data_IF_495048913627
#
_entry.id   IF_495048913627
#
_cell.length_a   1.000
_cell.length_b   1.000
_cell.length_c   1.000
_cell.angle_alpha   90.00
_cell.angle_beta   90.00
_cell.angle_gamma   90.00
#
_symmetry.space_group_name_H-M   'P 1'
#
loop_
_entity.id
_entity.type
_entity.pdbx_description
1 polymer ?
#
# COMPACT_ATOMS: atom_id res chain seq x y z
N UNK A 1 32.72 -60.17 -24.79
CA UNK A 1 33.61 -59.44 -24.12
C UNK A 1 32.28 -58.47 -23.56
N UNK A 2 31.81 -58.84 -22.55
CA UNK A 2 30.41 -57.65 -21.78
C UNK A 2 31.13 -56.13 -21.18
N UNK A 3 30.41 -55.22 -21.97
CA UNK A 3 30.72 -54.03 -21.51
C UNK A 3 29.91 -53.78 -20.43
N UNK A 4 29.80 -53.32 -19.11
CA UNK A 4 29.12 -53.02 -18.40
C UNK A 4 28.72 -51.53 -18.28
N UNK A 5 27.58 -51.19 -19.08
CA UNK A 5 27.57 -49.87 -18.97
C UNK A 5 26.65 -49.07 -17.02
N UNK A 6 27.93 -48.23 -16.28
CA UNK A 6 27.23 -47.77 -14.91
C UNK A 6 26.53 -46.59 -15.35
N UNK A 7 25.22 -47.29 -14.69
CA UNK A 7 24.23 -45.99 -14.67
C UNK A 7 24.41 -44.99 -13.34
N UNK A 8 24.98 -44.16 -13.07
CA UNK A 8 25.36 -43.04 -12.32
C UNK A 8 23.52 -42.45 -11.69
N UNK A 9 23.11 -42.90 -10.95
CA UNK A 9 22.10 -42.23 -9.92
C UNK A 9 22.46 -41.16 -10.31
N UNK A 10 22.22 -39.97 -10.20
CA UNK A 10 22.12 -38.72 -9.42
C UNK A 10 21.17 -38.35 -8.31
N UNK A 11 21.92 -38.61 -7.54
CA UNK A 11 20.35 -38.28 -5.97
C UNK A 11 20.83 -36.55 -5.86
N UNK A 12 19.50 -35.88 -6.27
CA UNK A 12 19.55 -34.71 -6.51
C UNK A 12 18.96 -34.81 -4.96
N UNK A 13 19.62 -34.30 -4.16
CA UNK A 13 19.54 -33.82 -2.44
C UNK A 13 18.74 -32.27 -2.86
N UNK A 14 17.43 -32.88 -2.28
CA UNK A 14 16.69 -31.81 -2.12
C UNK A 14 16.67 -31.31 -0.71
N UNK A 15 18.04 -30.33 -0.99
CA UNK A 15 18.40 -29.01 0.63
C UNK A 15 16.90 -28.88 0.97
N UNK A 16 16.52 -29.36 2.20
CA UNK A 16 15.80 -28.94 3.11
C UNK A 16 16.70 -27.57 3.35
N UNK A 17 15.83 -26.46 2.80
CA UNK A 17 16.27 -25.15 3.43
C UNK A 17 15.46 -24.65 4.38
N UNK A 18 15.80 -25.39 5.78
CA UNK A 18 14.82 -24.71 6.85
C UNK A 18 14.95 -23.41 7.09
N UNK A 19 13.43 -23.36 6.61
CA UNK A 19 13.13 -21.66 6.88
C UNK A 19 12.72 -21.79 8.05
N UNK A 20 13.66 -20.91 9.09
CA UNK A 20 13.32 -20.82 10.42
C UNK A 20 12.02 -19.77 10.47
N UNK A 21 11.29 -20.63 11.49
CA UNK A 21 9.69 -20.49 11.58
C UNK A 21 9.77 -18.95 12.25
N UNK A 22 9.59 -18.23 11.46
CA UNK A 22 9.43 -16.76 12.21
C UNK A 22 8.70 -16.74 12.92
N UNK A 23 9.17 -15.93 14.13
CA UNK A 23 8.33 -15.74 15.66
C UNK A 23 7.28 -15.20 15.61
N UNK A 24 6.40 -15.66 15.73
CA UNK A 24 5.02 -14.28 15.74
C UNK A 24 5.21 -12.91 16.82
N UNK A 25 5.09 -11.88 16.41
CA UNK A 25 5.48 -10.84 16.76
C UNK A 25 4.31 -10.26 16.71
N UNK A 26 3.74 -9.83 18.24
CA UNK A 26 2.48 -9.32 19.24
C UNK A 26 2.55 -7.85 18.31
N UNK A 27 0.96 -7.22 18.06
CA UNK A 27 0.70 -5.98 17.68
C UNK A 27 1.72 -5.21 18.69
N UNK A 28 1.36 -5.23 19.75
CA UNK A 28 1.65 -4.39 21.00
C UNK A 28 3.57 -3.94 20.98
N UNK A 29 4.28 -5.19 20.67
CA UNK A 29 5.72 -5.50 20.05
C UNK A 29 6.05 -4.42 19.27
N UNK A 30 5.77 -4.55 18.07
CA UNK A 30 5.75 -3.61 16.97
C UNK A 30 5.26 -1.98 17.66
N UNK A 31 4.53 -1.93 18.26
CA UNK A 31 3.68 -0.38 18.18
C UNK A 31 5.06 0.36 19.09
N UNK A 32 5.10 -0.97 20.34
CA UNK A 32 6.66 -0.27 21.25
C UNK A 32 8.24 -0.60 20.95
N UNK A 33 8.32 -0.72 19.79
CA UNK A 33 9.52 -0.74 18.71
C UNK A 33 9.40 0.45 18.16
N UNK A 34 8.78 0.43 17.27
CA UNK A 34 8.53 1.87 16.85
C UNK A 34 8.00 2.95 17.63
N UNK A 35 8.34 3.13 18.28
CA UNK A 35 8.06 4.13 19.69
C UNK A 35 6.85 5.26 18.86
N UNK A 36 5.81 4.13 18.85
CA UNK A 36 4.13 5.10 18.12
C UNK A 36 3.34 5.22 19.58
N UNK A 37 3.59 6.39 19.79
CA UNK A 37 3.44 6.86 21.33
C UNK A 37 1.69 7.46 21.35
N UNK A 38 1.15 7.57 19.93
CA UNK A 38 -0.07 7.93 19.72
C UNK A 38 -1.05 6.76 19.44
N UNK A 39 -2.30 6.54 19.30
CA UNK A 39 -3.43 5.65 18.26
C UNK A 39 -4.96 6.08 18.16
N UNK A 40 -5.68 5.63 17.41
CA UNK A 40 -6.92 5.51 17.02
C UNK A 40 -7.43 4.50 16.71
N UNK A 41 -8.82 4.02 16.18
CA UNK A 41 -9.74 3.32 16.03
C UNK A 41 -10.70 3.80 15.49
N UNK A 42 -11.13 3.05 14.30
CA UNK A 42 -12.41 3.03 13.90
C UNK A 42 -13.60 2.51 14.56
N UNK A 43 -14.21 3.23 15.00
CA UNK A 43 -15.09 2.66 15.89
C UNK A 43 -16.35 1.64 14.73
N UNK A 44 -17.09 0.53 15.21
CA UNK A 44 -17.57 -0.46 14.40
C UNK A 44 -18.93 -0.16 15.22
N UNK A 45 -20.37 0.04 14.52
CA UNK A 45 -21.61 -0.42 15.37
C UNK A 45 -21.78 -1.79 15.77
N UNK A 46 -22.66 -1.72 16.72
CA UNK A 46 -22.99 -2.74 17.83
C UNK A 46 -23.95 -3.76 17.35
N UNK A 47 -24.68 -3.54 15.88
CA UNK A 47 -25.51 -4.46 15.13
C UNK A 47 -25.48 -4.15 14.09
N UNK A 48 -25.96 -4.90 12.83
CA UNK A 48 -25.59 -5.11 11.46
C UNK A 48 -26.78 -3.90 10.84
N UNK A 49 -26.16 -3.27 9.80
CA UNK A 49 -26.54 -2.23 9.77
C UNK A 49 -27.30 -2.59 7.92
N UNK A 50 -28.44 -1.81 7.20
CA UNK A 50 -28.50 -2.01 5.65
C UNK A 50 -27.44 -0.76 5.23
N UNK A 51 -27.41 -1.49 3.82
CA UNK A 51 -26.14 -0.48 3.01
C UNK A 51 -26.15 1.46 3.22
N UNK A 52 -27.34 1.71 3.31
CA UNK A 52 -27.98 3.08 3.98
C UNK A 52 -27.16 3.49 5.22
N UNK A 53 -27.45 2.89 5.78
CA UNK A 53 -27.15 3.47 7.67
C UNK A 53 -25.78 3.12 7.58
N UNK A 54 -25.28 2.04 7.23
CA UNK A 54 -23.77 1.98 7.08
C UNK A 54 -22.55 2.35 6.03
N UNK A 55 -23.50 3.41 4.94
CA UNK A 55 -23.39 4.87 4.55
C UNK A 55 -22.77 6.09 5.97
N UNK A 56 -23.87 6.31 5.66
CA UNK A 56 -24.16 6.94 7.13
C UNK A 56 -23.44 7.04 8.17
N UNK A 57 -22.97 6.08 9.01
CA UNK A 57 -22.24 5.82 10.00
C UNK A 57 -20.70 5.74 9.80
N UNK A 58 -20.06 5.24 8.61
CA UNK A 58 -19.03 5.37 7.93
C UNK A 58 -18.65 6.66 8.08
N UNK A 59 -19.50 7.98 7.14
CA UNK A 59 -19.26 9.26 6.83
C UNK A 59 -18.95 10.15 8.06
N UNK A 60 -20.04 9.48 8.92
CA UNK A 60 -20.25 10.18 10.17
C UNK A 60 -19.28 9.75 11.48
N UNK A 61 -18.74 8.97 11.41
CA UNK A 61 -17.20 8.39 12.23
C UNK A 61 -15.97 7.59 12.06
N UNK A 62 -16.06 7.48 10.55
CA UNK A 62 -14.40 7.62 10.26
C UNK A 62 -13.86 8.83 9.57
N UNK A 63 -14.18 9.92 10.20
CA UNK A 63 -12.98 11.27 10.20
C UNK A 63 -12.39 11.03 8.47
N UNK A 64 -13.77 11.03 7.58
CA UNK A 64 -13.28 10.96 5.98
C UNK A 64 -13.06 12.31 5.65
N UNK A 65 -12.06 12.20 4.86
CA UNK A 65 -11.56 13.46 3.55
C UNK A 65 -13.16 13.86 3.39
N UNK A 66 -13.31 15.26 2.90
CA UNK A 66 -14.50 16.13 2.21
C UNK A 66 -15.96 15.22 2.99
N UNK A 67 -15.89 14.54 3.91
CA UNK A 67 -16.92 13.96 4.21
C UNK A 67 -17.92 13.37 3.55
N UNK A 68 -17.00 12.58 2.90
CA UNK A 68 -18.06 11.35 2.29
C UNK A 68 -17.16 10.24 1.74
N UNK A 69 -17.75 9.03 1.24
CA UNK A 69 -17.34 7.75 0.76
C UNK A 69 -17.17 8.53 -1.11
N UNK A 70 -15.35 8.01 -1.24
CA UNK A 70 -15.71 8.94 -2.80
C UNK A 70 -16.03 7.58 -3.63
N UNK A 71 -15.94 6.21 -3.14
CA UNK A 71 -16.56 5.20 -4.27
C UNK A 71 -17.60 4.04 -3.57
N UNK A 72 -18.16 3.53 -4.31
CA UNK A 72 -18.84 2.32 -3.75
C UNK A 72 -19.41 2.34 -2.35
N UNK A 73 -19.89 3.94 -1.85
CA UNK A 73 -21.42 3.55 -0.81
C UNK A 73 -22.43 2.63 -0.74
N UNK A 74 -22.47 2.43 -1.93
CA UNK A 74 -23.69 1.44 -2.02
C UNK A 74 -23.38 -0.16 -1.88
N UNK A 75 -22.23 0.08 -1.77
CA UNK A 75 -21.33 -1.34 -1.58
C UNK A 75 -20.98 -2.49 0.01
N UNK A 76 -21.28 -1.22 0.96
CA UNK A 76 -21.16 -1.38 1.66
C UNK A 76 -22.03 -1.76 2.82
N UNK A 77 -21.76 -2.73 3.97
CA UNK A 77 -23.25 -3.18 5.09
C UNK A 77 -22.00 -3.25 6.00
N UNK A 78 -22.42 -3.14 7.26
CA UNK A 78 -22.61 -4.09 8.41
C UNK A 78 -23.38 -5.12 8.66
N UNK A 79 -22.37 -6.31 8.43
CA UNK A 79 -23.79 -7.94 8.65
C UNK A 79 -22.75 -8.37 9.92
N UNK A 80 -23.40 -9.36 10.30
CA UNK A 80 -22.73 -10.68 11.30
C UNK A 80 -21.42 -11.01 10.50
N UNK A 81 -20.53 -11.28 11.78
CA UNK A 81 -19.34 -12.10 11.08
C UNK A 81 -19.84 -13.09 10.42
N UNK A 82 -19.21 -13.53 9.53
CA UNK A 82 -19.79 -14.61 8.41
C UNK A 82 -18.52 -15.76 8.92
N UNK A 83 -17.94 -15.57 9.82
CA UNK A 83 -16.65 -16.66 10.16
C UNK A 83 -16.38 -16.61 11.18
N UNK A 84 -17.15 -16.96 12.16
CA UNK A 84 -16.87 -16.38 13.92
C UNK A 84 -15.92 -17.76 14.60
N UNK A 85 -16.49 -18.68 13.74
CA UNK A 85 -15.03 -20.14 14.26
C UNK A 85 -13.79 -20.26 13.38
N UNK A 86 -13.17 -18.86 12.75
CA UNK A 86 -12.39 -19.05 11.97
C UNK A 86 -11.42 -17.60 12.24
N UNK A 87 -11.41 -17.21 13.57
CA UNK A 87 -10.45 -16.36 13.61
C UNK A 87 -9.38 -16.21 13.28
N UNK A 88 -8.59 -14.74 13.59
CA UNK A 88 -7.23 -14.95 12.59
C UNK A 88 -6.05 -15.76 13.98
N UNK A 89 -5.35 -16.32 13.54
CA UNK A 89 -4.29 -16.54 14.24
C UNK A 89 -3.92 -16.01 15.50
N UNK A 90 -4.51 -16.96 16.48
CA UNK A 90 -3.70 -15.85 18.37
C UNK A 90 -4.86 -15.11 18.99
N UNK A 91 -6.11 -14.55 17.55
CA UNK A 91 -7.00 -14.06 18.42
C UNK A 91 -8.15 -15.30 19.22
N UNK A 92 -8.87 -14.59 20.57
CA UNK A 92 -9.61 -16.12 21.43
C UNK A 92 -10.99 -15.02 20.62
N UNK A 93 -11.66 -16.57 20.38
CA UNK A 93 -12.97 -16.72 19.72
C UNK A 93 -14.15 -15.48 20.65
N UNK A 94 -13.89 -15.13 22.09
CA UNK A 94 -14.51 -13.99 22.67
C UNK A 94 -14.62 -12.85 22.20
N UNK A 95 -13.81 -12.29 21.10
CA UNK A 95 -13.33 -10.63 20.86
C UNK A 95 -14.18 -10.41 19.80
N UNK A 96 -15.60 -11.56 18.97
CA UNK A 96 -15.97 -11.17 18.49
C UNK A 96 -17.48 -10.70 18.36
N UNK A 97 -18.01 -10.39 19.05
CA UNK A 97 -19.62 -10.57 19.01
C UNK A 97 -19.99 -9.33 18.75
N UNK A 98 -19.25 -8.68 17.65
CA UNK A 98 -20.09 -7.18 16.96
C UNK A 98 -19.94 -7.54 15.91
N UNK A 99 -20.67 -6.97 15.00
CA UNK A 99 -20.41 -6.50 13.49
C UNK A 99 -19.53 -6.23 12.47
N UNK A 100 -19.25 -6.42 11.57
CA UNK A 100 -18.10 -5.98 10.73
C UNK A 100 -18.02 -5.66 9.65
N UNK A 101 -17.79 -5.03 9.37
CA UNK A 101 -17.95 -4.42 7.75
C UNK A 101 -17.73 -5.34 6.51
N UNK A 102 -18.87 -5.61 5.48
CA UNK A 102 -19.00 -5.82 4.45
C UNK A 102 -18.80 -5.02 2.95
N UNK A 103 -18.06 -5.54 2.66
CA UNK A 103 -17.47 -5.02 0.95
C UNK A 103 -18.03 -5.74 -0.08
N UNK A 104 -19.54 -5.51 -1.14
CA UNK A 104 -19.10 -6.22 -2.02
C UNK A 104 -18.56 -5.88 -3.03
N UNK A 105 -18.58 -6.74 -3.76
CA UNK A 105 -18.30 -6.80 -5.52
C UNK A 105 -19.25 -7.64 -6.13
N UNK A 106 -19.73 -6.62 -6.53
CA UNK A 106 -20.66 -7.36 -8.03
C UNK A 106 -20.29 -8.55 -9.30
N UNK A 107 -20.90 -9.42 -9.49
CA UNK A 107 -20.30 -10.05 -10.73
C UNK A 107 -20.09 -8.91 -11.85
N UNK A 108 -18.66 -9.44 -12.58
CA UNK A 108 -18.48 -8.29 -14.02
C UNK A 108 -17.95 -7.27 -13.40
N UNK A 109 -18.20 -6.55 -12.31
CA UNK A 109 -17.37 -5.70 -12.06
C UNK A 109 -15.68 -5.98 -11.71
N UNK A 110 -15.06 -4.57 -12.16
CA UNK A 110 -13.70 -4.01 -11.66
C UNK A 110 -13.46 -2.69 -11.82
N UNK A 111 -12.11 -1.83 -11.91
CA UNK A 111 -11.92 -0.76 -11.73
C UNK A 111 -12.16 -0.34 -9.96
N UNK A 112 -11.79 0.93 -9.18
CA UNK A 112 -12.42 1.53 -8.17
C UNK A 112 -13.80 2.17 -8.28
N UNK A 113 -14.49 2.36 -9.35
CA UNK A 113 -15.81 3.15 -9.82
C UNK A 113 -16.83 1.72 -9.84
N UNK A 114 -16.94 0.66 -10.19
CA UNK A 114 -17.92 -0.09 -9.85
C UNK A 114 -17.40 -0.82 -9.11
N UNK A 115 -16.40 -1.46 -8.48
CA UNK A 115 -16.26 -2.48 -8.08
C UNK A 115 -15.89 -2.18 -6.36
N UNK A 116 -16.17 -2.78 -5.43
CA UNK A 116 -15.79 -2.70 -4.10
C UNK A 116 -16.28 -0.81 -3.94
N UNK A 117 -15.16 -0.52 -2.93
CA UNK A 117 -15.51 0.92 -2.09
C UNK A 117 -14.00 1.52 -1.46
N UNK A 118 -14.31 2.89 -1.70
CA UNK A 118 -12.85 3.58 -1.28
C UNK A 118 -13.56 4.95 -0.58
N UNK A 119 -12.70 5.21 0.54
CA UNK A 119 -12.53 6.07 1.10
C UNK A 119 -10.51 6.58 1.71
N UNK A 120 -11.13 7.65 1.89
CA UNK A 120 -10.06 8.23 2.44
C UNK A 120 -10.34 8.95 4.36
N UNK A 121 -10.16 7.75 5.05
CA UNK A 121 -10.11 8.76 6.55
C UNK A 121 -8.61 9.62 7.07
N UNK A 122 -9.10 10.52 7.47
CA UNK A 122 -7.53 11.40 7.82
C UNK A 122 -7.50 11.28 9.35
N UNK A 123 -6.32 11.43 9.91
CA UNK A 123 -6.23 11.36 11.15
C UNK A 123 -4.58 12.64 11.60
N UNK A 124 -5.16 13.44 12.14
CA UNK A 124 -3.94 14.32 13.08
C UNK A 124 -4.18 14.40 14.52
N UNK A 125 -2.28 14.68 14.72
CA UNK A 125 -2.47 14.77 16.02
C UNK A 125 -3.45 15.76 16.97
N UNK A 126 -3.36 15.96 18.23
CA UNK A 126 -3.69 16.86 18.79
C UNK A 126 -2.89 17.89 19.45
N UNK A 127 -1.40 17.54 19.17
CA UNK A 127 -0.57 18.46 19.21
C UNK A 127 -0.13 19.49 18.13
N UNK A 128 -1.36 19.42 17.05
CA UNK A 128 -0.34 20.06 16.12
C UNK A 128 0.97 19.34 15.15
N UNK A 129 1.53 18.25 15.69
CA UNK A 129 2.71 17.59 14.99
C UNK A 129 2.47 16.43 14.04
N UNK A 130 3.18 16.03 13.07
CA UNK A 130 2.43 15.55 12.11
C UNK A 130 3.18 14.50 12.02
N UNK A 131 2.73 13.37 11.30
CA UNK A 131 2.79 11.71 11.68
C UNK A 131 3.90 11.59 10.44
N UNK A 132 4.92 10.78 11.22
CA UNK A 132 5.92 10.77 10.01
C UNK A 132 6.14 8.84 10.20
N UNK A 133 5.63 8.76 11.06
CA UNK A 133 5.78 6.99 11.26
C UNK A 133 4.44 6.55 11.27
N UNK A 134 3.74 5.71 10.66
CA UNK A 134 2.89 5.47 11.11
C UNK A 134 2.24 3.60 10.94
N UNK A 135 1.45 2.93 11.80
CA UNK A 135 1.14 1.43 11.80
C UNK A 135 -0.67 1.42 11.24
N UNK A 136 -0.85 0.80 10.64
CA UNK A 136 -2.23 0.74 10.35
C UNK A 136 -2.01 -1.01 10.84
N UNK A 137 -3.27 -1.64 11.37
CA UNK A 137 -3.34 -2.94 11.80
C UNK A 137 -5.31 -3.14 11.48
N UNK A 138 -5.38 -4.17 10.71
CA UNK A 138 -7.03 -4.62 10.84
C UNK A 138 -7.50 -6.00 10.43
N UNK A 139 -8.29 -6.85 10.47
CA UNK A 139 -8.55 -8.23 10.07
C UNK A 139 -9.41 -8.07 8.95
N UNK A 140 -9.10 -8.78 7.93
CA UNK A 140 -9.72 -9.20 6.63
C UNK A 140 -9.95 -10.73 6.50
N UNK A 141 -11.49 -10.76 5.84
CA UNK A 141 -11.44 -12.08 5.69
C UNK A 141 -11.98 -12.30 4.22
N UNK A 142 -12.21 -13.19 3.33
CA UNK A 142 -12.94 -13.12 1.90
C UNK A 142 -13.42 -14.23 1.98
N UNK A 143 -14.87 -14.43 1.53
CA UNK A 143 -15.68 -15.54 0.86
C UNK A 143 -14.84 -16.42 0.58
N UNK A 144 -15.72 -17.70 1.09
CA UNK A 144 -14.86 -19.07 1.25
C UNK A 144 -15.02 -19.36 -0.17
N UNK A 145 -15.44 -18.85 -1.38
CA UNK A 145 -15.56 -19.14 -2.74
C UNK A 145 -15.38 -18.11 -3.70
N UNK A 146 -14.20 -17.26 -2.93
CA UNK A 146 -13.87 -16.10 -3.48
C UNK A 146 -12.65 -16.10 -4.95
N UNK A 147 -13.20 -15.56 -6.09
CA UNK A 147 -11.88 -15.89 -7.25
C UNK A 147 -10.84 -14.66 -7.24
N UNK A 148 -9.98 -15.26 -6.95
CA UNK A 148 -8.71 -14.23 -7.05
C UNK A 148 -9.04 -13.63 -7.97
N UNK A 149 -9.41 -13.92 -9.45
CA UNK A 149 -9.15 -13.29 -10.83
C UNK A 149 -7.35 -12.93 -10.81
N UNK A 150 -7.39 -11.54 -11.37
CA UNK A 150 -6.04 -11.47 -11.67
C UNK A 150 -5.26 -10.16 -10.45
N UNK A 151 -6.13 -10.13 -9.47
CA UNK A 151 -5.87 -9.07 -8.17
C UNK A 151 -6.52 -8.52 -7.78
N UNK A 152 -6.46 -7.62 -6.98
CA UNK A 152 -7.43 -6.56 -6.10
C UNK A 152 -6.51 -5.54 -5.54
N UNK A 153 -7.48 -4.35 -4.83
CA UNK A 153 -6.52 -3.93 -4.01
C UNK A 153 -7.27 -3.87 -2.54
N UNK A 154 -6.51 -3.43 -1.79
CA UNK A 154 -6.54 -3.45 -0.40
C UNK A 154 -6.36 -2.15 0.45
N UNK A 155 -6.67 -1.83 1.82
CA UNK A 155 -6.92 -1.02 2.44
C UNK A 155 -5.32 -0.72 3.13
N UNK A 156 -4.64 0.23 2.79
CA UNK A 156 -3.48 0.77 3.47
C UNK A 156 -3.15 2.59 3.84
N UNK A 157 -1.76 2.48 3.90
CA UNK A 157 -1.92 4.21 4.59
C UNK A 157 -1.58 5.15 3.18
N UNK A 158 -1.60 6.64 3.41
CA UNK A 158 -1.67 7.43 2.71
C UNK A 158 -0.50 8.50 3.32
N UNK A 159 -0.36 9.51 1.87
CA UNK A 159 0.19 11.05 2.83
C UNK A 159 0.51 11.92 1.88
N UNK A 160 0.89 13.30 2.00
CA UNK A 160 1.10 14.11 1.65
C UNK A 160 -0.15 14.60 1.55
N UNK A 161 -0.03 16.25 0.78
CA UNK A 161 -1.31 17.01 0.54
C UNK A 161 -2.32 16.86 -0.57
N UNK A 162 -2.12 16.08 -1.92
CA UNK A 162 -2.52 16.01 -2.47
C UNK A 162 -3.39 14.41 -2.18
N UNK A 163 -4.57 14.57 -1.66
CA UNK A 163 -5.49 13.56 -0.57
C UNK A 163 -5.67 12.38 -1.71
N UNK A 164 -6.24 12.98 -3.50
CA UNK A 164 -6.87 12.03 -4.10
C UNK A 164 -5.84 11.29 -4.93
N UNK A 165 -4.48 11.65 -5.19
CA UNK A 165 -3.55 10.88 -6.14
C UNK A 165 -2.47 10.01 -5.23
N UNK A 166 -1.78 10.02 -5.99
CA UNK A 166 -0.92 8.50 -5.70
C UNK A 166 -1.91 7.24 -6.12
N UNK A 167 -2.60 7.02 -6.56
CA UNK A 167 -3.42 6.02 -7.47
C UNK A 167 -3.86 5.77 -8.92
N UNK A 168 -4.59 4.81 -9.23
CA UNK A 168 -5.04 5.59 -10.55
C UNK A 168 -4.50 5.55 -11.46
N UNK A 169 -2.92 5.22 -12.09
CA UNK A 169 -2.35 6.15 -12.94
C UNK A 169 -1.27 7.66 -12.45
N UNK A 170 -1.71 7.89 -11.64
CA UNK A 170 -0.90 9.47 -11.09
C UNK A 170 -0.03 8.71 -10.01
N UNK A 171 0.89 9.50 -10.61
CA UNK A 171 2.39 9.18 -9.59
C UNK A 171 2.69 9.73 -8.56
N UNK A 172 3.45 9.38 -7.52
CA UNK A 172 4.36 10.30 -6.38
C UNK A 172 5.22 11.15 -7.12
N UNK A 173 5.20 12.39 -6.88
CA UNK A 173 6.31 13.68 -7.51
C UNK A 173 7.52 13.54 -6.32
N UNK A 174 7.20 13.06 -5.06
CA UNK A 174 7.92 13.34 -3.77
C UNK A 174 7.33 15.06 -3.20
N UNK A 175 6.64 15.77 -3.69
CA UNK A 175 6.20 17.38 -3.42
C UNK A 175 4.25 16.97 -3.08
N UNK A 176 3.49 15.78 -3.79
CA UNK A 176 2.51 15.61 -3.74
C UNK A 176 2.15 14.78 -2.66
N UNK A 177 2.06 13.59 -2.89
CA UNK A 177 1.61 12.40 -2.12
C UNK A 177 2.14 10.87 -2.36
N UNK A 178 1.91 10.20 -1.20
CA UNK A 178 2.56 8.82 -1.46
C UNK A 178 1.11 7.87 -0.74
N UNK A 179 1.39 6.61 -1.83
CA UNK A 179 0.24 5.72 -1.01
C UNK A 179 1.07 4.30 -0.50
N UNK A 180 0.91 3.43 0.39
CA UNK A 180 1.45 2.58 0.58
C UNK A 180 0.20 1.43 0.79
N UNK A 181 -0.63 0.75 -0.55
CA UNK A 181 -1.91 -0.02 -0.17
C UNK A 181 -1.00 -1.64 -0.13
N UNK A 182 -1.70 -2.53 -0.03
CA UNK A 182 -2.01 -3.91 -0.66
C UNK A 182 -2.84 -4.14 -1.34
N UNK A 183 -1.84 -5.24 -2.38
CA UNK A 183 -2.97 -5.97 -3.39
C UNK A 183 -2.95 -7.54 -3.09
N UNK A 184 -3.96 -8.30 -3.21
CA UNK A 184 -4.25 -9.76 -3.57
C UNK A 184 -4.17 -9.65 -4.83
N UNK A 185 -3.38 -10.86 -5.58
CA UNK A 185 -3.26 -11.13 -6.96
C UNK A 185 -3.66 -12.61 -6.98
N UNK A 186 -3.31 -12.99 -8.49
CA UNK A 186 -3.57 -14.62 -8.53
C UNK A 186 -2.81 -15.41 -7.89
N UNK A 187 -3.72 -16.66 -7.35
CA UNK A 187 -3.09 -17.71 -6.79
C UNK A 187 -3.59 -16.99 -5.37
N UNK A 188 -3.96 -16.24 -4.65
CA UNK A 188 -4.09 -15.53 -3.45
C UNK A 188 -3.11 -14.78 -3.19
N UNK A 189 -1.83 -14.50 -3.59
CA UNK A 189 -0.77 -14.20 -3.63
C UNK A 189 -1.19 -12.15 -2.94
N UNK A 190 -0.25 -11.99 -1.90
CA UNK A 190 -0.22 -10.77 -1.58
C UNK A 190 0.86 -10.04 -1.84
N UNK A 191 0.89 -8.63 -1.76
CA UNK A 191 1.85 -7.41 -2.19
C UNK A 191 1.70 -6.38 -1.38
N UNK A 192 2.75 -5.70 -1.61
CA UNK A 192 2.62 -3.99 -0.77
C UNK A 192 2.65 -3.37 -1.93
N UNK A 193 1.54 -2.53 -2.32
CA UNK A 193 1.69 -1.96 -3.29
C UNK A 193 1.69 -0.07 -4.03
N UNK A 194 2.59 0.16 -3.92
CA UNK A 194 3.29 1.70 -3.45
C UNK A 194 3.17 2.58 -4.60
N UNK A 195 2.95 3.82 -4.72
CA UNK A 195 3.12 4.84 -5.36
C UNK A 195 4.11 5.44 -4.52
N UNK A 196 5.20 5.81 -4.80
CA UNK A 196 6.45 5.86 -4.23
C UNK A 196 7.00 6.36 -5.18
N UNK A 197 8.50 7.42 -4.59
CA UNK A 197 9.48 7.62 -5.97
C UNK A 197 10.68 6.32 -5.66
N UNK A 198 10.98 6.41 -7.36
CA UNK A 198 12.02 4.54 -7.45
C UNK A 198 13.80 5.03 -7.80
N UNK A 199 14.05 6.17 -7.20
CA UNK A 199 15.42 6.41 -6.96
C UNK A 199 16.47 5.49 -6.67
N UNK A 200 18.21 5.65 -7.25
CA UNK A 200 18.96 4.35 -6.78
C UNK A 200 18.77 3.06 -7.66
N UNK A 201 18.28 2.92 -8.42
CA UNK A 201 18.14 1.98 -9.71
C UNK A 201 17.58 0.87 -8.49
N UNK A 202 16.76 1.69 -7.34
CA UNK A 202 15.64 0.53 -6.47
C UNK A 202 15.14 -0.74 -7.66
N UNK A 203 14.75 -0.17 -8.90
CA UNK A 203 13.78 -1.19 -9.32
C UNK A 203 14.38 -2.50 -9.90
N UNK A 204 15.84 -2.73 -10.05
CA UNK A 204 16.56 -3.77 -9.78
C UNK A 204 16.82 -4.59 -8.87
N UNK A 205 16.07 -4.06 -7.74
CA UNK A 205 15.89 -5.54 -6.65
C UNK A 205 15.10 -6.40 -7.36
N UNK A 206 15.02 -7.94 -6.89
CA UNK A 206 14.52 -8.81 -7.41
C UNK A 206 13.29 -8.90 -6.85
N UNK A 207 12.79 -8.41 -5.77
CA UNK A 207 11.59 -8.42 -5.38
C UNK A 207 10.53 -7.16 -5.30
N UNK A 208 11.14 -6.05 -6.45
CA UNK A 208 10.67 -5.09 -6.63
C UNK A 208 10.09 -5.05 -7.87
N UNK A 209 8.87 -4.90 -8.68
CA UNK A 209 8.02 -4.60 -9.61
C UNK A 209 8.18 -3.07 -9.71
N UNK A 210 8.52 -2.30 -11.03
CA UNK A 210 8.57 -0.94 -10.87
C UNK A 210 7.23 -1.11 -12.55
N UNK A 211 6.56 0.24 -12.70
CA UNK A 211 5.48 0.25 -13.51
C UNK A 211 5.99 1.75 -14.04
N UNK A 212 6.10 2.43 -14.80
CA UNK A 212 6.00 3.23 -15.29
C UNK A 212 4.97 4.08 -15.28
N UNK A 213 3.82 3.99 -15.09
CA UNK A 213 2.26 4.18 -15.30
C UNK A 213 1.52 4.28 -13.87
N UNK A 214 2.30 2.90 -13.49
CA UNK A 214 1.19 2.64 -12.30
C UNK A 214 2.44 2.76 -10.85
N UNK A 215 1.24 1.90 -9.46
CA UNK A 215 2.40 1.84 -8.46
C UNK A 215 3.56 0.67 -8.63
N UNK A 216 4.37 0.54 -7.54
CA UNK A 216 5.28 -0.41 -7.34
C UNK A 216 4.76 -1.72 -6.91
N UNK A 217 5.25 -2.86 -7.14
CA UNK A 217 4.75 -4.02 -6.42
C UNK A 217 5.80 -4.33 -5.52
N UNK A 218 6.26 -4.71 -4.41
CA UNK A 218 6.71 -5.04 -3.70
C UNK A 218 7.01 -6.47 -2.57
N UNK A 219 6.99 -7.03 -2.74
CA UNK A 219 7.37 -8.34 -2.25
C UNK A 219 6.57 -9.31 -2.80
N UNK A 220 5.97 -9.59 -3.98
CA UNK A 220 4.85 -10.09 -4.42
C UNK A 220 5.08 -11.63 -3.89
N UNK A 221 3.90 -12.37 -3.76
CA UNK A 221 3.77 -13.38 -2.98
C UNK A 221 4.76 -13.95 -1.80
N UNK A 222 5.23 -13.10 -1.20
CA UNK A 222 5.87 -13.81 0.70
C UNK A 222 4.90 -13.26 1.49
N UNK A 223 3.52 -13.78 0.97
CA UNK A 223 2.13 -13.86 1.95
C UNK A 223 1.16 -14.28 0.94
N UNK A 224 0.39 -14.62 1.21
CA UNK A 224 -0.90 -15.27 0.98
C UNK A 224 -2.10 -15.41 1.41
N UNK A 225 -3.07 -14.73 1.00
CA UNK A 225 -4.50 -14.47 1.44
C UNK A 225 -4.83 -16.31 1.71
N UNK A 226 -5.99 -16.48 2.64
CA UNK A 226 -6.87 -17.65 2.25
C UNK A 226 -8.28 -17.01 2.22
N UNK A 227 -9.38 -18.05 1.64
CA UNK A 227 -10.94 -17.76 1.93
C UNK A 227 -11.31 -18.23 3.12
N UNK A 228 -12.36 -17.78 3.66
CA UNK A 228 -13.64 -18.44 4.64
C UNK A 228 -12.85 -17.81 5.65
N UNK A 229 -11.96 -17.08 6.02
CA UNK A 229 -11.83 -17.25 7.33
C UNK A 229 -11.43 -15.91 8.06
N UNK A 230 -10.16 -15.15 8.90
CA UNK A 230 -9.88 -14.06 8.86
C UNK A 230 -8.33 -14.23 9.43
N UNK A 231 -7.71 -12.99 8.51
CA UNK A 231 -6.53 -13.10 8.83
C UNK A 231 -6.08 -11.76 9.45
N UNK A 232 -5.18 -11.38 9.89
CA UNK A 232 -4.46 -10.09 10.75
C UNK A 232 -3.79 -9.58 9.73
N UNK A 233 -3.54 -8.32 9.29
CA UNK A 233 -2.52 -7.29 8.66
C UNK A 233 -1.98 -6.55 9.29
N UNK A 234 -0.57 -5.99 9.48
CA UNK A 234 0.07 -4.85 10.13
C UNK A 234 0.96 -4.62 9.11
N UNK A 235 0.81 -3.25 8.74
CA UNK A 235 1.89 -2.49 7.51
C UNK A 235 2.09 -0.92 8.58
N UNK A 236 3.22 -1.32 8.93
CA UNK A 236 4.01 0.23 9.08
C UNK A 236 4.59 0.90 7.78
N UNK A 237 4.86 1.93 8.13
CA UNK A 237 5.42 2.74 7.07
C UNK A 237 6.03 3.87 7.71
N UNK A 238 7.33 3.95 7.59
CA UNK A 238 8.24 5.09 8.17
C UNK A 238 8.40 5.69 7.11
N UNK A 239 7.99 7.46 6.86
CA UNK A 239 9.17 8.42 5.76
C UNK A 239 10.74 8.48 6.11
N UNK A 240 11.45 8.87 5.11
CA UNK A 240 12.52 9.23 4.82
C UNK A 240 12.49 10.68 5.52
N UNK A 241 13.75 10.37 7.05
CA UNK A 241 14.11 11.25 7.36
C UNK A 241 14.77 12.84 6.60
N UNK A 242 15.45 12.53 5.59
CA UNK A 242 15.78 13.71 4.91
C UNK A 242 15.52 13.75 3.45
N UNK A 243 14.93 15.03 3.24
CA UNK A 243 14.62 14.97 1.60
C UNK A 243 16.23 14.70 0.31
N UNK A 244 17.43 14.20 1.17
CA UNK A 244 18.38 13.40 -0.04
C UNK A 244 18.81 12.15 0.31
N UNK A 245 18.00 11.73 1.44
CA UNK A 245 18.47 10.09 2.01
C UNK A 245 16.95 9.01 1.86
N UNK A 246 17.24 8.34 0.98
CA UNK A 246 16.24 6.98 0.67
C UNK A 246 16.20 6.37 1.35
N UNK A 247 16.07 6.32 2.86
CA UNK A 247 16.22 5.96 3.83
C UNK A 247 14.75 5.14 4.74
N UNK A 248 13.89 5.32 3.85
CA UNK A 248 11.76 5.11 4.18
C UNK A 248 12.40 3.53 4.10
N UNK A 249 11.01 3.27 4.92
CA UNK A 249 10.80 1.70 5.22
C UNK A 249 9.18 1.27 5.39
N UNK A 250 9.19 0.45 5.12
CA UNK A 250 7.97 -0.75 5.29
C UNK A 250 8.15 -1.76 6.03
N UNK A 251 7.18 -2.01 6.20
CA UNK A 251 7.61 -3.59 7.03
C UNK A 251 5.80 -4.54 7.33
N UNK A 252 5.69 -5.90 6.96
CA UNK A 252 4.44 -6.06 6.77
C UNK A 252 4.29 -6.86 7.61
N UNK A 253 3.43 -7.31 8.57
CA UNK A 253 3.30 -8.36 9.27
C UNK A 253 1.82 -9.33 8.71
N UNK A 254 1.86 -10.37 8.42
CA UNK A 254 0.67 -11.19 8.45
C UNK A 254 0.12 -12.07 9.28
N UNK A 255 -0.81 -12.43 9.59
CA UNK A 255 -1.08 -13.03 11.02
C UNK A 255 0.17 -13.46 12.11
N UNK A 256 0.85 -12.09 12.29
CA UNK A 256 1.61 -11.46 13.52
C UNK A 256 3.58 -12.14 12.84
N UNK A 257 3.41 -12.31 11.62
CA UNK A 257 4.66 -12.64 11.38
C UNK A 257 5.06 -12.14 10.52
N UNK A 258 6.44 -11.49 10.64
CA UNK A 258 7.08 -10.30 9.43
C UNK A 258 7.04 -11.20 8.23
N UNK A 259 5.98 -10.30 7.14
CA UNK A 259 6.98 -11.44 5.84
C UNK A 259 7.19 -10.34 4.65
N UNK A 260 7.37 -9.14 5.23
CA UNK A 260 7.94 -8.06 4.66
C UNK A 260 8.53 -7.11 5.63
N UNK A 261 10.13 -6.76 4.82
CA UNK A 261 10.66 -5.71 5.16
C UNK A 261 11.60 -5.20 4.39
N UNK A 262 10.93 -4.04 3.64
CA UNK A 262 11.77 -3.37 2.73
C UNK A 262 11.94 -1.54 2.96
N UNK A 263 13.57 -1.95 3.22
CA UNK A 263 14.43 -0.43 3.35
C UNK A 263 14.20 0.23 2.76
N UNK A 264 15.69 1.19 1.95
CA UNK A 264 15.38 2.29 1.13
C UNK A 264 14.72 2.81 0.40
N UNK A 265 13.62 3.02 0.92
CA UNK A 265 12.63 3.32 0.55
C UNK A 265 12.44 4.93 0.31
N UNK A 266 11.96 5.94 -0.56
CA UNK A 266 11.52 6.97 -0.73
C UNK A 266 10.21 7.58 -1.46
N UNK A 267 10.20 8.36 -0.20
CA UNK A 267 8.48 8.58 -0.30
C UNK A 267 8.31 10.47 -0.92
N UNK A 268 9.39 11.21 -0.98
CA UNK A 268 9.13 12.03 -0.59
C UNK A 268 10.45 13.47 -0.79
N UNK A 269 10.69 14.26 -1.55
CA UNK A 269 11.74 15.33 -1.67
C UNK A 269 12.07 16.43 -0.70
N UNK A 270 10.69 16.67 -0.24
CA UNK A 270 10.20 18.16 0.76
C UNK A 270 9.82 17.38 2.31
N UNK A 271 9.67 17.85 3.29
CA UNK A 271 9.65 17.53 4.78
C UNK A 271 7.39 17.62 5.36
N UNK A 272 6.67 18.64 4.50
CA UNK A 272 5.75 18.65 4.33
C UNK A 272 4.94 17.49 4.06
N UNK A 273 5.89 16.67 2.76
CA UNK A 273 4.62 15.06 2.70
C UNK A 273 4.79 14.81 3.84
N UNK A 274 3.72 14.64 4.70
CA UNK A 274 3.77 13.58 6.24
C UNK A 274 2.73 12.74 5.61
N UNK A 275 2.42 11.66 6.69
CA UNK A 275 1.66 10.56 7.23
C UNK A 275 0.08 11.19 7.28
N UNK A 276 -0.64 10.78 6.13
CA UNK A 276 -2.15 11.67 6.65
C UNK A 276 -3.10 10.57 7.21
N UNK A 277 -2.93 9.06 7.03
CA UNK A 277 -3.91 8.34 7.57
C UNK A 277 -4.48 6.84 6.51
N UNK A 278 -5.61 6.55 6.29
CA UNK A 278 -5.94 5.18 6.29
C UNK A 278 -6.44 6.02 4.75
N UNK A 279 -6.03 4.95 3.77
CA UNK A 279 -6.48 4.76 2.31
C UNK A 279 -7.28 3.43 2.32
N UNK A 280 -8.77 3.79 2.42
CA UNK A 280 -9.43 2.11 2.65
C UNK A 280 -9.98 1.75 1.43
N UNK A 281 -9.53 1.40 0.00
CA UNK A 281 -9.37 1.28 -1.32
C UNK A 281 -9.47 0.17 -1.59
N UNK A 282 -11.25 -0.84 -1.68
CA UNK A 282 -10.51 -1.94 -2.11
C UNK A 282 -11.70 -2.77 -3.31
N UNK A 283 -11.27 -3.10 -4.15
CA UNK A 283 -11.50 -3.53 -5.20
C UNK A 283 -10.80 -4.54 -6.36
N UNK A 284 -12.18 -4.98 -7.14
CA UNK A 284 -10.95 -6.16 -8.11
C UNK A 284 -10.66 -5.13 -9.18
N UNK A 285 -9.33 -5.25 -9.47
CA UNK A 285 -8.89 -3.92 -10.31
C UNK A 285 -7.48 -4.42 -11.49
N UNK A 286 -7.83 -3.98 -12.43
CA UNK A 286 -6.93 -3.71 -13.25
C UNK A 286 -7.79 -2.24 -14.26
N UNK A 287 -7.58 -2.30 -15.64
CA UNK A 287 -7.94 -1.27 -16.51
C UNK A 287 -9.03 -2.11 -17.44
N UNK A 288 -9.31 -3.54 -17.45
CA UNK A 288 -10.30 -3.98 -18.15
C UNK A 288 -10.99 -5.01 -17.46
N UNK A 289 -11.57 -5.59 -18.90
CA UNK A 289 -12.45 -6.75 -18.31
C UNK A 289 -12.13 -7.74 -17.95
N UNK A 290 -10.75 -8.13 -17.83
CA UNK A 290 -9.66 -9.74 -17.41
C UNK A 290 -9.77 -9.71 -16.16
N UNK A 291 -9.94 -8.37 -15.65
CA UNK A 291 -9.71 -8.09 -13.85
C UNK A 291 -11.51 -8.51 -13.19
N UNK A 292 -12.63 -8.79 -14.34
CA UNK A 292 -13.84 -8.53 -13.33
C UNK A 292 -13.80 -9.82 -12.73
N UNK A 293 -14.76 -9.78 -11.74
CA UNK A 293 -15.16 -11.07 -10.71
C UNK A 293 -16.21 -11.35 -11.48
N UNK A 294 -16.26 -13.32 -11.72
CA UNK A 294 -17.30 -14.08 -12.21
C UNK A 294 -18.34 -14.26 -11.84
N UNK A 295 -18.66 -13.65 -10.03
CA UNK A 295 -19.87 -13.86 -9.43
C UNK A 295 -19.68 -12.62 -8.25
N UNK A 296 -20.55 -12.45 -7.72
CA UNK A 296 -20.92 -11.45 -6.09
C UNK A 296 -19.96 -12.27 -5.56
N UNK A 297 -19.42 -11.25 -4.74
CA UNK A 297 -18.07 -11.77 -4.01
C UNK A 297 -18.17 -10.88 -2.91
N UNK A 298 -17.72 -11.00 -1.67
CA UNK A 298 -17.51 -10.34 -0.52
C UNK A 298 -16.04 -10.45 0.45
N UNK A 299 -16.34 -9.17 0.69
CA UNK A 299 -14.45 -8.81 1.67
C UNK A 299 -15.04 -8.55 2.89
N UNK A 300 -14.27 -9.03 4.10
CA UNK A 300 -15.26 -8.75 5.82
C UNK A 300 -13.75 -7.65 6.40
N UNK A 301 -13.92 -7.29 6.66
CA UNK A 301 -13.09 -6.19 8.00
C UNK A 301 -13.53 -6.02 9.20
N UNK A 302 -13.20 -6.10 10.63
CA UNK A 302 -12.67 -5.38 11.51
C UNK A 302 -11.35 -5.14 12.18
N UNK A 303 -11.67 -4.50 13.43
CA UNK A 303 -10.46 -4.51 14.45
C UNK A 303 -9.61 -3.21 13.67
N UNK A 304 -10.31 -2.12 12.43
CA UNK A 304 -9.03 -1.55 12.17
C UNK A 304 -8.78 -0.21 12.93
N UNK A 305 -7.87 0.05 13.52
CA UNK A 305 -6.54 0.51 14.06
C UNK A 305 -5.24 0.93 13.57
N UNK A 306 -5.06 2.42 13.93
CA UNK A 306 -3.89 3.06 13.81
C UNK A 306 -2.83 3.58 14.85
N UNK A 307 -1.90 3.38 15.11
CA UNK A 307 -1.03 4.50 15.50
C UNK A 307 0.47 4.95 14.97
N UNK A 308 0.92 6.16 15.54
CA UNK A 308 1.73 7.50 14.85
C UNK A 308 2.34 7.89 15.94
N UNK A 309 3.82 8.12 14.98
CA UNK A 309 4.69 8.73 15.68
C UNK A 309 4.91 9.90 15.23
N UNK A 310 5.68 10.98 15.18
CA UNK A 310 6.29 12.28 14.78
C UNK A 310 7.56 12.18 14.24
N UNK A 311 8.20 10.86 14.57
CA UNK A 311 9.24 10.15 14.60
C UNK A 311 9.38 9.56 13.04
N UNK A 312 10.57 10.00 12.15
CA UNK A 312 10.71 9.43 10.69
C UNK A 312 11.46 8.14 11.14
N UNK A 313 11.81 7.59 10.02
CA UNK A 313 13.19 6.23 9.65
C UNK A 313 14.37 6.69 10.27
N UNK A 314 14.91 5.85 11.22
CA UNK A 314 16.38 6.41 11.56
C UNK A 314 17.33 5.48 10.84
N UNK A 315 16.90 4.61 10.10
CA UNK A 315 17.87 4.19 9.21
C UNK A 315 18.81 4.93 8.12
N UNK A 316 20.02 3.56 8.21
CA UNK A 316 20.91 4.36 7.36
C UNK A 316 20.16 3.99 5.79
N UNK A 317 20.49 5.09 4.92
CA UNK A 317 20.30 4.87 3.83
C UNK A 317 20.91 5.57 2.51
N UNK A 318 21.01 4.90 1.24
CA UNK A 318 21.62 6.08 0.12
C UNK A 318 21.14 6.95 -0.19
N UNK A 319 22.25 8.67 -0.32
CA UNK A 319 22.16 9.42 -0.73
C UNK A 319 21.34 9.45 -2.02
N UNK A 320 20.19 10.22 -2.90
CA UNK A 320 19.76 10.04 -3.90
C UNK A 320 19.80 10.76 -4.62
N UNK A 321 20.81 10.34 -5.95
CA UNK A 321 21.71 11.21 -6.64
C UNK A 321 20.53 11.86 -7.67
N UNK A 322 20.52 12.92 -7.57
CA UNK A 322 19.91 13.70 -8.30
C UNK A 322 20.33 14.10 -9.29
N UNK A 323 20.46 13.34 -10.06
CA UNK A 323 20.32 13.74 -11.66
C UNK A 323 19.04 14.04 -11.91
N UNK A 324 18.60 15.64 -11.62
CA UNK A 324 17.87 16.14 -12.47
C UNK A 324 17.36 15.66 -13.32
N UNK A 325 16.21 14.96 -13.75
CA UNK A 325 15.57 14.62 -14.53
C UNK A 325 15.62 16.26 -15.29
N UNK A 326 16.35 16.52 -16.38
CA UNK A 326 16.56 16.98 -17.05
C UNK A 326 15.32 16.99 -18.67
N UNK A 327 14.00 17.47 -18.01
CA UNK A 327 12.63 17.41 -18.87
C UNK A 327 12.56 19.68 -19.08
N UNK A 328 14.10 19.73 -19.66
CA UNK A 328 13.81 20.98 -20.17
C UNK A 328 14.64 20.69 -21.41
N UNK A 329 13.67 20.99 -22.64
CA UNK A 329 14.50 20.45 -24.30
C UNK A 329 15.04 22.26 -23.99
N UNK A 330 16.71 22.08 -24.41
CA UNK A 330 17.11 23.26 -24.58
C UNK A 330 16.70 23.14 -26.71
N UNK A 331 15.78 24.20 -26.51
CA UNK A 331 15.47 24.18 -27.71
C UNK A 331 16.91 25.24 -28.57
N UNK A 332 17.78 24.19 -29.31
CA UNK A 332 18.84 24.34 -30.23
C UNK A 332 18.45 25.91 -31.25
N UNK A 333 19.29 26.79 -30.09
CA UNK A 333 19.31 28.35 -31.24
C UNK A 333 20.70 28.31 -31.87
N UNK A 334 21.03 27.62 -33.17
CA UNK A 334 21.86 27.65 -34.07
C UNK A 334 22.51 28.86 -33.90
N UNK A 335 23.49 28.80 -33.49
CA UNK A 335 24.98 30.14 -34.09
C UNK A 335 24.89 30.27 -36.08
N UNK A 336 24.18 31.48 -36.54
CA UNK A 336 24.88 31.84 -37.32
C UNK A 336 25.37 33.34 -37.08
N UNK A 337 26.83 33.08 -37.01
CA UNK A 337 27.68 34.19 -37.70
C UNK A 337 27.81 34.96 -39.12
N UNK A 338 27.39 36.34 -38.55
CA UNK A 338 27.20 37.02 -40.25
C UNK A 338 28.13 38.24 -39.88
N UNK A 339 29.36 38.33 -40.61
CA UNK A 339 30.64 39.04 -40.75
C UNK A 339 30.00 40.09 -41.70
N UNK A 340 30.21 41.17 -41.28
CA UNK A 340 29.81 42.72 -42.09
C UNK A 340 30.99 43.79 -41.53
N UNK A 341 31.87 43.84 -41.71
CA UNK A 341 33.32 45.30 -41.34
C UNK A 341 32.31 46.37 -42.74
N UNK A 342 32.28 47.19 -41.63
CA UNK A 342 32.83 48.42 -42.47
C UNK A 342 32.58 49.93 -41.21
N UNK A 343 33.52 50.32 -41.28
CA UNK A 343 34.50 51.53 -40.89
C UNK A 343 33.51 53.13 -41.38
N UNK A 344 34.72 53.75 -40.09
CA UNK A 344 34.36 55.49 -40.75
C UNK A 344 32.79 55.87 -40.34
N UNK A 345 32.98 57.21 -39.72
CA UNK A 345 33.98 57.94 -39.18
C UNK A 345 33.24 58.76 -37.92
N UNK A 346 33.52 59.58 -37.12
CA UNK A 346 33.51 61.20 -37.00
C UNK A 346 32.51 61.80 -35.73
N UNK A 347 32.54 62.42 -35.39
CA UNK A 347 32.82 63.69 -34.63
C UNK A 347 31.02 63.85 -33.95
N UNK A 348 31.37 64.71 -32.84
CA UNK A 348 30.36 65.87 -32.48
C UNK A 348 28.73 65.77 -31.64
N UNK A 349 28.61 66.01 -30.67
CA UNK A 349 28.62 66.55 -29.52
C UNK A 349 28.66 65.97 -28.03
#
# INVERSE_FOLDING_TARGET
>A
MLTVLSLTLFFLRLSNTHVSAAGQVPLSSVVTSFSLTTSTLMPFPSATQSVSDASSFITSQWSLNKGHIQNGGSNVAFVDDPFPNSPAPGATVSNTSGSVLQVTYAAGTYGSVDSGAQWYSLWNTTDGSQFQSMLLSYELAFDSNFNWVQGGKLPGLRGGSDVDDCSGGVQANGTNCFSARLMWRKNAQGEVYAYMLTPNNICSDSNIICNSDYGVSIDRGSFGFETGHWSRITILVQLNNDSLVANGNIILYFNDVQVLSQQNLYFRTVNNVTIGGLYFSTFFGGGDSSWATPQTVHTYYRNIQMWGSSSPSLLSGQTVNAALSSCCKLGSMGWTLSASVLLTLLMYL
#
